data_IF_103748094258
#
_entry.id   IF_103748094258
#
_cell.length_a   1.000
_cell.length_b   1.000
_cell.length_c   1.000
_cell.angle_alpha   90.00
_cell.angle_beta   90.00
_cell.angle_gamma   90.00
#
_symmetry.space_group_name_H-M   'P 1'
#
loop_
_entity.id
_entity.type
_entity.pdbx_description
1 polymer ?
#
# COMPACT_ATOMS: atom_id res chain seq x y z
N UNK A 1 3.93 4.32 -19.69
CA UNK A 1 4.45 4.28 -17.82
C UNK A 1 3.25 5.00 -17.26
N UNK A 2 2.39 4.45 -15.73
CA UNK A 2 1.62 4.74 -14.73
C UNK A 2 2.24 5.16 -13.45
N UNK A 3 1.93 6.36 -13.02
CA UNK A 3 2.54 6.99 -11.80
C UNK A 3 1.26 6.73 -11.23
N UNK A 4 1.42 6.54 -10.01
CA UNK A 4 0.53 6.40 -8.61
C UNK A 4 1.00 6.59 -7.34
N UNK A 5 0.83 8.24 -7.35
CA UNK A 5 1.15 8.91 -5.83
C UNK A 5 0.70 8.33 -4.79
N UNK A 6 1.61 7.78 -3.77
CA UNK A 6 1.45 7.63 -2.79
C UNK A 6 1.39 8.66 -1.66
N UNK A 7 0.02 7.87 -0.35
CA UNK A 7 0.10 8.55 0.94
C UNK A 7 0.06 7.95 1.64
N UNK A 8 1.19 8.60 2.98
CA UNK A 8 1.32 7.31 4.35
C UNK A 8 0.42 8.09 5.18
N UNK A 9 -0.24 7.66 5.80
CA UNK A 9 -1.31 8.25 6.73
C UNK A 9 -1.15 7.21 8.02
N UNK A 10 -0.99 8.00 9.40
CA UNK A 10 -0.86 8.10 10.50
C UNK A 10 -1.24 8.70 11.45
N UNK A 11 -2.16 8.86 12.63
CA UNK A 11 -2.94 9.61 13.22
C UNK A 11 -3.46 10.70 12.49
N UNK A 12 -4.36 10.45 11.28
CA UNK A 12 -4.99 11.06 10.49
C UNK A 12 -4.58 12.19 9.85
N UNK A 13 -2.81 12.13 9.64
CA UNK A 13 -2.32 13.21 8.77
C UNK A 13 -1.95 12.64 8.12
N UNK A 14 -1.12 13.04 6.91
CA UNK A 14 -0.05 12.38 6.26
C UNK A 14 1.39 12.82 6.43
N UNK A 15 1.81 11.69 6.52
CA UNK A 15 2.97 11.53 6.68
C UNK A 15 4.21 11.35 5.81
N UNK A 16 5.82 11.47 5.87
CA UNK A 16 6.48 11.34 5.11
C UNK A 16 7.60 9.82 5.23
N UNK A 17 7.21 8.77 4.35
CA UNK A 17 8.20 7.84 4.80
C UNK A 17 9.53 7.83 4.70
N UNK A 18 10.45 7.46 5.64
CA UNK A 18 11.84 7.36 5.40
C UNK A 18 12.62 5.90 5.47
N UNK A 19 12.48 5.21 4.73
CA UNK A 19 13.26 4.11 4.82
C UNK A 19 12.55 2.80 5.15
N UNK A 20 11.80 2.78 5.93
CA UNK A 20 10.62 1.72 6.68
C UNK A 20 11.07 1.95 7.52
N UNK A 21 11.46 3.01 8.43
CA UNK A 21 11.73 3.65 9.60
C UNK A 21 10.89 4.47 10.39
N UNK A 22 9.65 3.84 10.49
CA UNK A 22 8.30 4.30 10.63
C UNK A 22 8.27 5.18 12.39
N UNK A 23 9.06 4.69 13.32
CA UNK A 23 9.02 5.89 14.47
C UNK A 23 9.97 7.28 13.57
N UNK A 24 10.22 7.39 12.75
CA UNK A 24 11.28 8.66 12.37
C UNK A 24 10.27 9.23 11.17
N UNK A 25 8.88 8.83 11.06
CA UNK A 25 8.16 9.32 10.12
C UNK A 25 7.61 10.75 10.75
N UNK A 26 8.04 11.65 9.95
CA UNK A 26 7.04 13.23 10.21
C UNK A 26 6.11 13.36 9.65
N UNK A 27 5.08 14.56 10.06
CA UNK A 27 4.50 15.18 9.26
C UNK A 27 4.69 15.81 7.81
N UNK A 28 4.34 15.25 6.64
CA UNK A 28 4.60 16.01 5.44
C UNK A 28 4.50 17.37 5.29
N UNK A 29 5.92 17.70 4.55
CA UNK A 29 5.72 19.04 4.17
C UNK A 29 6.16 19.10 2.52
N UNK A 30 5.28 19.47 2.13
CA UNK A 30 5.10 19.32 1.12
C UNK A 30 4.92 20.67 0.13
N UNK A 31 4.98 21.30 -1.70
CA UNK A 31 5.10 22.14 -2.08
C UNK A 31 4.04 22.31 -2.97
N UNK A 32 2.99 21.09 -2.93
CA UNK A 32 1.80 21.35 -3.57
C UNK A 32 0.64 21.26 -2.43
N UNK A 33 0.61 21.51 -1.47
CA UNK A 33 0.10 21.38 -0.20
C UNK A 33 0.34 22.03 0.84
N UNK A 34 -0.07 23.20 1.29
CA UNK A 34 0.22 24.30 2.35
C UNK A 34 0.23 23.52 4.08
N UNK A 35 -0.42 22.01 3.87
CA UNK A 35 -0.42 21.62 5.26
C UNK A 35 -0.71 19.88 5.12
N UNK A 36 -0.53 19.04 5.98
CA UNK A 36 -0.65 17.77 5.98
C UNK A 36 -1.79 16.92 6.17
N UNK A 37 -2.85 17.54 6.07
CA UNK A 37 -4.43 17.30 6.15
C UNK A 37 -4.41 16.14 4.51
N UNK A 38 -5.22 15.00 4.79
CA UNK A 38 -4.92 13.67 3.99
C UNK A 38 -5.95 14.65 2.86
N UNK A 39 -6.98 15.36 2.94
CA UNK A 39 -7.85 16.06 2.13
C UNK A 39 -7.16 17.11 1.20
N UNK A 40 -6.35 17.55 2.22
CA UNK A 40 -5.76 18.94 1.14
C UNK A 40 -4.82 17.93 0.13
N UNK A 41 -3.92 17.06 0.63
CA UNK A 41 -2.76 16.52 -0.02
C UNK A 41 -3.61 15.90 -1.36
N UNK A 42 -4.45 14.99 -0.84
CA UNK A 42 -5.17 14.43 -2.21
C UNK A 42 -5.96 15.50 -3.22
N UNK A 43 -6.62 16.50 -2.48
CA UNK A 43 -7.10 17.52 -3.94
C UNK A 43 -5.97 18.26 -4.68
N UNK A 44 -5.02 18.38 -3.99
CA UNK A 44 -2.97 18.46 -4.79
C UNK A 44 -3.27 18.00 -5.55
N UNK A 45 -3.00 16.61 -5.64
CA UNK A 45 -2.41 15.19 -6.49
C UNK A 45 -3.54 15.58 -7.33
N UNK A 46 -4.96 15.83 -7.21
CA UNK A 46 -5.95 15.99 -8.31
C UNK A 46 -5.98 16.86 -9.38
N UNK A 47 -5.34 18.29 -8.14
CA UNK A 47 -5.18 19.26 -9.22
C UNK A 47 -4.07 19.11 -10.08
N UNK A 48 -3.34 18.39 -9.88
CA UNK A 48 -1.56 17.98 -10.86
C UNK A 48 -2.68 17.26 -11.93
N UNK A 49 -2.90 16.63 -11.95
CA UNK A 49 -3.24 15.21 -12.81
C UNK A 49 -4.19 14.30 -12.01
N UNK A 50 -5.27 14.04 -13.11
CA UNK A 50 -6.41 12.43 -13.04
C UNK A 50 -5.81 11.53 -12.76
N UNK A 51 -4.98 11.16 -11.78
CA UNK A 51 -5.02 9.84 -11.17
C UNK A 51 -5.93 8.80 -11.50
N UNK A 52 -6.00 7.64 -11.52
CA UNK A 52 -6.61 6.74 -11.89
C UNK A 52 -6.44 5.82 -10.98
N UNK A 53 -5.10 5.65 -9.85
CA UNK A 53 -5.08 5.12 -8.63
C UNK A 53 -4.15 5.89 -7.97
N UNK A 54 -4.70 5.91 -6.31
CA UNK A 54 -3.76 6.56 -5.55
C UNK A 54 -3.41 4.98 -4.45
N UNK A 55 -2.42 5.14 -3.96
CA UNK A 55 -1.72 4.35 -3.29
C UNK A 55 -2.16 5.03 -2.07
N UNK A 56 -2.97 4.00 -0.97
CA UNK A 56 -2.86 4.35 1.08
C UNK A 56 -2.15 3.43 1.50
N UNK A 57 -1.10 3.76 2.31
CA UNK A 57 -0.57 2.87 3.70
C UNK A 57 -1.01 3.58 4.97
N UNK A 58 -2.21 2.90 5.39
CA UNK A 58 -3.04 2.91 6.96
C UNK A 58 -1.79 2.84 8.40
N UNK A 59 -0.95 3.51 8.22
CA UNK A 59 0.54 3.30 9.20
C UNK A 59 -0.51 2.50 10.42
N UNK A 60 -1.41 3.01 11.11
CA UNK A 60 -2.10 2.26 12.20
C UNK A 60 -2.68 1.59 12.10
N UNK A 61 -3.21 0.93 10.88
CA UNK A 61 -3.96 -0.21 10.80
C UNK A 61 -2.93 -1.16 11.30
N UNK A 62 -1.50 -0.76 10.19
CA UNK A 62 -0.58 -1.80 10.05
C UNK A 62 -0.14 -1.95 11.45
N UNK A 63 0.11 -0.84 12.42
CA UNK A 63 0.89 -1.21 13.41
C UNK A 63 -0.06 -1.37 14.33
N UNK A 64 -1.17 -2.12 14.66
CA UNK A 64 -2.30 -2.08 15.60
C UNK A 64 -3.22 -0.94 16.28
N UNK A 65 -2.88 0.13 15.98
CA UNK A 65 -2.88 1.16 16.70
C UNK A 65 -4.32 1.64 16.05
N UNK A 66 -5.23 1.17 15.82
CA UNK A 66 -6.51 2.00 15.03
C UNK A 66 -6.10 1.62 13.73
N UNK A 67 -7.05 2.63 13.23
CA UNK A 67 -6.86 2.84 11.64
C UNK A 67 -7.61 3.99 10.73
N UNK A 68 -7.65 4.44 9.99
CA UNK A 68 -7.93 5.57 8.81
C UNK A 68 -9.29 4.89 7.93
N UNK A 69 -10.07 3.74 7.98
CA UNK A 69 -10.90 3.14 7.35
C UNK A 69 -11.96 4.27 7.06
N UNK A 70 -12.55 5.16 7.70
CA UNK A 70 -13.47 5.53 8.19
C UNK A 70 -13.07 7.37 6.73
N UNK A 71 -12.29 7.86 6.89
CA UNK A 71 -11.31 8.87 5.73
C UNK A 71 -11.36 7.83 4.82
N UNK A 72 -10.67 7.40 4.90
CA UNK A 72 -10.51 6.06 3.33
C UNK A 72 -11.41 5.73 2.50
N UNK A 73 -12.77 5.55 3.28
CA UNK A 73 -14.08 5.62 2.37
C UNK A 73 -14.64 7.09 2.18
N UNK A 74 -14.51 8.21 2.81
CA UNK A 74 -14.83 9.12 2.43
C UNK A 74 -14.00 9.32 0.82
N UNK A 75 -12.74 9.32 1.23
CA UNK A 75 -12.00 9.53 -0.53
C UNK A 75 -12.62 8.42 -1.61
N UNK A 76 -12.67 7.70 -0.97
CA UNK A 76 -13.57 6.27 -2.17
C UNK A 76 -15.14 6.97 -2.54
N UNK A 77 -15.62 7.22 -1.72
CA UNK A 77 -17.00 8.33 -1.99
C UNK A 77 -17.42 9.21 -3.40
N UNK A 78 -15.70 10.34 -2.21
CA UNK A 78 -15.45 11.50 -3.11
C UNK A 78 -15.24 11.75 -4.58
N UNK A 79 -14.52 10.22 -4.86
CA UNK A 79 -13.34 10.18 -6.14
C UNK A 79 -13.60 8.83 -6.62
N UNK A 80 -14.81 8.62 -7.16
CA UNK A 80 -15.54 7.16 -7.82
C UNK A 80 -15.13 6.59 -8.98
N UNK A 81 -14.53 7.42 -9.59
CA UNK A 81 -13.32 7.82 -10.27
C UNK A 81 -11.95 6.81 -10.34
N UNK A 82 -11.31 6.77 -9.44
CA UNK A 82 -10.10 6.59 -8.52
C UNK A 82 -10.18 5.85 -8.13
N UNK A 83 -9.22 4.78 -8.55
CA UNK A 83 -9.08 3.39 -7.77
C UNK A 83 -8.16 3.68 -6.79
N UNK A 84 -8.53 3.31 -5.42
CA UNK A 84 -7.56 3.36 -4.23
C UNK A 84 -7.02 1.96 -3.21
N UNK A 85 -6.09 1.71 -3.89
CA UNK A 85 -5.22 0.98 -3.46
C UNK A 85 -4.64 1.17 -1.65
N UNK A 86 -5.09 0.11 -0.80
CA UNK A 86 -5.04 0.24 0.25
C UNK A 86 -4.69 -0.89 0.91
N UNK A 87 -3.29 -0.61 1.92
CA UNK A 87 -1.95 -1.35 2.72
C UNK A 87 -2.61 -0.64 4.21
N UNK A 88 -3.39 -1.61 4.72
CA UNK A 88 -4.27 -1.88 5.91
C UNK A 88 -4.25 -2.66 7.05
N UNK A 89 -3.29 -3.66 6.51
CA UNK A 89 -2.52 -4.64 7.24
C UNK A 89 -3.69 -5.86 7.00
N UNK A 90 -3.05 -7.22 7.79
CA UNK A 90 -4.30 -8.35 7.40
C UNK A 90 -5.16 -7.96 8.54
N UNK A 91 -5.83 -7.62 9.12
CA UNK A 91 -6.54 -7.50 10.03
C UNK A 91 -7.63 -7.29 9.66
N UNK A 92 -7.59 -5.79 8.41
CA UNK A 92 -8.93 -5.02 8.10
C UNK A 92 -9.10 -6.03 6.94
N UNK A 93 -8.55 -6.77 6.15
CA UNK A 93 -8.81 -7.65 5.28
C UNK A 93 -9.86 -8.63 5.78
N UNK A 94 -8.79 -9.61 6.77
CA UNK A 94 -10.25 -10.50 7.71
C UNK A 94 -11.27 -10.10 7.96
N UNK A 95 -11.28 -8.82 8.71
CA UNK A 95 -12.43 -8.25 9.37
C UNK A 95 -13.37 -7.50 8.53
N UNK A 96 -12.98 -7.22 7.99
CA UNK A 96 -13.62 -6.70 6.20
C UNK A 96 -15.27 -7.53 6.26
N UNK A 97 -16.75 -6.62 6.68
CA UNK A 97 -17.56 -7.21 6.11
C UNK A 97 -17.76 -6.83 4.72
N UNK A 98 -17.99 -7.85 3.94
CA UNK A 98 -18.54 -7.55 2.51
C UNK A 98 -18.88 -6.36 2.04
N UNK A 99 -18.60 -5.60 2.48
CA UNK A 99 -19.04 -3.82 2.20
C UNK A 99 -18.97 -3.84 0.56
N UNK A 100 -20.14 -3.77 -0.48
CA UNK A 100 -20.18 -3.62 -1.52
C UNK A 100 -20.27 -2.40 -2.26
N UNK A 101 -20.27 -1.67 -1.04
CA UNK A 101 -20.29 0.39 -1.33
C UNK A 101 -19.34 0.94 -2.34
N UNK A 102 -18.47 0.36 -1.72
CA UNK A 102 -17.02 1.19 -2.16
C UNK A 102 -15.81 -0.27 -3.12
N UNK A 103 -16.52 -0.18 -4.05
CA UNK A 103 -15.88 -0.79 -5.07
C UNK A 103 -14.36 -0.76 -5.85
N UNK A 104 -14.06 0.74 -5.54
CA UNK A 104 -12.87 1.20 -6.12
C UNK A 104 -11.64 1.53 -5.10
N UNK A 105 -12.41 0.76 -3.80
CA UNK A 105 -10.86 0.14 -2.78
C UNK A 105 -10.56 -1.30 -3.35
N UNK A 106 -9.12 -1.42 -3.50
CA UNK A 106 -8.54 -3.04 -3.24
C UNK A 106 -7.08 -2.64 -2.13
N UNK A 107 -7.74 -3.58 -1.35
CA UNK A 107 -6.80 -4.18 -0.16
C UNK A 107 -5.49 -4.61 -1.06
N UNK A 108 -4.58 -4.44 0.00
CA UNK A 108 -3.06 -4.90 -0.36
C UNK A 108 -2.92 -5.52 0.64
N UNK A 109 -2.17 -7.19 0.24
CA UNK A 109 -1.97 -8.03 1.45
C UNK A 109 -0.22 -7.79 1.12
N UNK A 110 0.71 -7.74 2.26
CA UNK A 110 1.80 -7.27 2.75
C UNK A 110 2.58 -8.54 2.84
N UNK A 111 3.73 -8.67 2.22
CA UNK A 111 4.35 -9.68 2.81
C UNK A 111 5.01 -9.81 3.91
N UNK A 112 5.01 -8.85 4.95
CA UNK A 112 5.29 -7.99 5.94
C UNK A 112 4.55 -9.06 7.20
N UNK A 113 2.96 -10.10 6.82
CA UNK A 113 2.14 -9.86 7.82
C UNK A 113 3.12 -11.78 7.92
N UNK A 114 3.04 -11.72 9.19
CA UNK A 114 3.57 -13.20 9.45
C UNK A 114 2.63 -14.24 9.68
N UNK A 115 2.63 -14.71 8.01
CA UNK A 115 1.13 -15.39 8.10
C UNK A 115 1.51 -16.86 7.70
N UNK A 116 0.88 -17.88 7.85
CA UNK A 116 1.13 -19.01 6.75
C UNK A 116 1.09 -18.96 5.13
N UNK A 117 1.61 -19.65 4.54
CA UNK A 117 1.57 -20.11 2.51
C UNK A 117 0.35 -20.09 2.30
N UNK A 118 -0.86 -20.96 3.32
CA UNK A 118 -1.93 -21.82 3.06
C UNK A 118 -2.61 -20.52 3.17
N UNK A 119 -2.41 -19.71 4.63
CA UNK A 119 -3.30 -18.30 4.17
C UNK A 119 -3.22 -17.46 3.66
N UNK A 120 -1.68 -17.41 2.69
CA UNK A 120 -2.21 -16.72 2.10
C UNK A 120 -3.12 -16.65 0.79
N UNK A 121 -3.15 -18.06 0.45
CA UNK A 121 -3.64 -19.11 -1.13
C UNK A 121 -5.13 -18.79 -0.65
N UNK A 122 -5.60 -18.74 0.72
CA UNK A 122 -6.98 -18.82 1.35
C UNK A 122 -7.58 -17.19 1.31
N UNK A 123 -6.08 -16.49 1.01
CA UNK A 123 -7.16 -14.94 1.34
C UNK A 123 -7.35 -14.23 -0.30
N UNK A 124 -5.69 -15.06 -0.87
CA UNK A 124 -5.69 -14.30 -2.19
C UNK A 124 -6.88 -15.27 -3.27
N UNK A 125 -7.64 -16.72 -3.07
CA UNK A 125 -8.54 -16.97 -3.83
C UNK A 125 -9.90 -16.74 -3.23
N UNK A 126 -10.46 -15.97 -2.02
CA UNK A 126 -11.54 -15.24 -1.86
C UNK A 126 -11.52 -14.07 -2.08
N UNK A 127 -10.69 -13.56 -2.20
CA UNK A 127 -10.63 -12.22 -2.91
C UNK A 127 -9.98 -11.64 -4.19
N UNK A 128 -10.66 -11.59 -5.47
CA UNK A 128 -10.33 -11.80 -6.54
C UNK A 128 -9.39 -10.67 -7.04
N UNK A 129 -9.66 -8.79 -6.30
CA UNK A 129 -9.68 -8.08 -6.64
C UNK A 129 -8.03 -7.76 -5.40
N UNK A 130 -7.59 -8.61 -5.20
CA UNK A 130 -6.50 -8.04 -4.04
C UNK A 130 -5.20 -7.94 -4.71
N UNK A 131 -4.31 -7.46 -4.09
CA UNK A 131 -2.63 -7.37 -4.44
C UNK A 131 -1.67 -7.94 -3.42
N UNK A 132 -0.69 -8.43 -4.17
CA UNK A 132 0.26 -8.58 -3.21
C UNK A 132 1.63 -7.74 -2.97
N UNK A 133 1.43 -7.23 -1.80
CA UNK A 133 2.83 -7.00 -1.71
C UNK A 133 4.15 -7.65 -1.46
N UNK A 134 5.12 -7.95 -2.16
CA UNK A 134 6.58 -7.89 -1.68
C UNK A 134 7.60 -7.06 -1.11
N UNK A 135 7.24 -6.87 0.46
CA UNK A 135 7.96 -5.92 0.75
C UNK A 135 9.44 -6.47 1.39
N UNK A 136 10.53 -5.81 0.72
CA UNK A 136 11.88 -6.24 0.87
C UNK A 136 12.78 -5.07 2.06
N UNK A 137 13.28 -5.38 2.51
CA UNK A 137 14.23 -4.70 3.31
C UNK A 137 15.74 -4.61 2.59
N UNK A 138 16.98 -4.42 3.17
CA UNK A 138 18.88 -4.31 2.95
C UNK A 138 18.69 -6.43 2.97
N UNK A 139 18.08 -7.19 3.82
CA UNK A 139 18.33 -8.40 4.15
C UNK A 139 17.44 -9.61 2.93
N UNK A 140 16.71 -8.60 2.22
CA UNK A 140 15.53 -9.05 1.50
C UNK A 140 14.30 -9.33 1.64
N UNK A 141 13.52 -10.23 1.36
CA UNK A 141 11.99 -10.37 1.17
C UNK A 141 11.86 -10.46 2.91
N UNK A 142 10.66 -9.64 3.69
CA UNK A 142 10.52 -9.53 4.90
C UNK A 142 9.48 -10.58 5.25
N UNK A 143 10.14 -11.36 6.76
CA UNK A 143 9.33 -12.71 6.70
C UNK A 143 9.31 -13.75 6.08
N UNK A 144 8.41 -13.48 5.06
CA UNK A 144 7.61 -14.91 4.17
C UNK A 144 8.68 -15.12 2.45
N UNK A 145 9.87 -15.54 2.50
CA UNK A 145 10.85 -16.08 1.62
C UNK A 145 10.34 -16.71 0.94
N UNK A 146 9.46 -17.94 1.29
CA UNK A 146 8.52 -18.87 0.01
C UNK A 146 7.52 -18.31 -0.49
N UNK A 147 7.02 -17.20 -0.73
CA UNK A 147 6.14 -16.23 -1.54
C UNK A 147 7.13 -16.03 -2.91
N UNK A 148 8.41 -15.90 -2.73
CA UNK A 148 9.33 -16.29 -3.99
C UNK A 148 9.73 -17.22 -4.68
N UNK A 149 9.40 -18.14 -3.85
CA UNK A 149 9.42 -19.60 -4.50
C UNK A 149 8.01 -20.13 -4.82
N UNK A 150 6.49 -19.33 -4.67
CA UNK A 150 5.33 -19.84 -4.88
C UNK A 150 4.72 -18.36 -5.64
N UNK A 151 5.09 -18.06 -6.94
CA UNK A 151 4.87 -17.44 -7.75
C UNK A 151 3.46 -17.93 -8.27
N UNK A 152 3.05 -18.89 -8.70
CA UNK A 152 1.63 -19.71 -9.25
C UNK A 152 0.85 -19.46 -8.32
N UNK A 153 0.91 -18.36 -7.13
CA UNK A 153 -0.52 -18.33 -6.01
C UNK A 153 -0.52 -16.21 -6.16
N UNK A 154 0.71 -15.62 -6.99
CA UNK A 154 -0.09 -14.62 -6.76
C UNK A 154 -1.36 -14.15 -7.73
N UNK A 155 -1.44 -13.03 -7.35
CA UNK A 155 -2.72 -12.22 -7.50
C UNK A 155 -2.03 -11.81 -9.07
N UNK A 156 -3.10 -11.72 -9.83
CA UNK A 156 -2.41 -10.62 -11.31
C UNK A 156 -1.76 -9.07 -10.97
N UNK A 157 -1.94 -8.70 -9.75
CA UNK A 157 -1.39 -7.22 -9.34
C UNK A 157 -0.26 -7.86 -8.13
N UNK A 158 0.95 -7.46 -8.19
CA UNK A 158 1.91 -7.39 -7.61
C UNK A 158 2.57 -6.49 -7.40
N UNK A 159 2.61 -5.88 -6.54
CA UNK A 159 3.93 -4.19 -5.89
C UNK A 159 4.91 -5.47 -5.19
N UNK A 160 6.39 -4.72 -5.65
CA UNK A 160 7.22 -4.88 -5.34
C UNK A 160 8.15 -3.44 -4.77
N UNK A 161 7.89 -3.49 -3.29
CA UNK A 161 8.32 -2.62 -2.26
C UNK A 161 9.42 -2.81 -1.90
N UNK A 162 10.55 -1.86 -2.22
CA UNK A 162 12.01 -1.42 -1.34
C UNK A 162 11.60 -0.50 -0.21
N UNK A 163 11.58 -1.02 0.72
CA UNK A 163 11.42 -0.13 1.92
C UNK A 163 12.35 0.33 2.17
N UNK A 164 13.48 -0.36 2.59
CA UNK A 164 15.27 0.28 2.61
C UNK A 164 15.15 1.97 1.72
N UNK A 165 14.05 2.27 0.12
CA UNK A 165 14.79 2.91 -0.40
C UNK A 165 13.26 3.97 -0.55
N UNK A 166 12.10 3.56 0.15
CA UNK A 166 11.31 4.92 -0.18
C UNK A 166 11.40 6.08 1.01
N UNK A 167 11.62 6.72 0.30
CA UNK A 167 11.74 8.19 0.81
C UNK A 167 13.14 8.96 0.65
N UNK A 168 13.83 8.15 0.26
CA UNK A 168 15.76 7.68 0.31
C UNK A 168 15.90 8.84 -1.21
N UNK A 169 15.18 8.65 -2.23
CA UNK A 169 16.01 9.38 -3.29
C UNK A 169 16.74 8.81 -3.92
N UNK A 170 16.67 7.60 -4.14
CA UNK A 170 17.85 6.88 -4.47
C UNK A 170 16.90 6.02 -5.75
N UNK A 171 15.94 6.45 -6.39
CA UNK A 171 15.26 5.67 -7.53
C UNK A 171 14.65 4.22 -6.94
N UNK A 172 14.10 3.42 -8.06
CA UNK A 172 13.95 2.00 -8.46
C UNK A 172 15.24 1.36 -8.18
N UNK A 173 15.34 -0.18 -7.64
CA UNK A 173 15.87 -1.25 -8.30
C UNK A 173 15.67 -1.74 -8.85
N UNK A 174 15.75 -1.38 -10.62
CA UNK A 174 15.77 -2.08 -11.38
C UNK A 174 16.60 -3.63 -11.73
N UNK A 175 17.93 -3.86 -11.11
CA UNK A 175 18.19 -4.48 -11.10
C UNK A 175 17.27 -5.85 -10.45
N UNK A 176 16.89 -5.77 -9.44
CA UNK A 176 16.13 -6.35 -8.53
C UNK A 176 14.97 -6.88 -8.50
N UNK A 177 14.06 -5.60 -9.35
CA UNK A 177 12.69 -5.58 -10.00
C UNK A 177 13.00 -6.78 -10.85
N UNK A 178 13.75 -6.92 -12.29
CA UNK A 178 13.54 -7.44 -12.70
C UNK A 178 14.07 -8.97 -12.95
N UNK A 179 14.55 -9.48 -11.49
CA UNK A 179 15.12 -10.66 -11.13
C UNK A 179 13.29 -11.09 -10.82
N UNK A 180 12.48 -10.32 -9.84
CA UNK A 180 11.45 -10.56 -9.48
C UNK A 180 10.10 -10.85 -10.84
N UNK A 181 10.53 -10.46 -12.09
CA UNK A 181 9.27 -10.10 -12.77
C UNK A 181 9.92 -11.81 -13.67
N UNK A 182 10.95 -12.13 -13.16
CA UNK A 182 11.74 -13.42 -14.19
C UNK A 182 11.06 -14.77 -13.22
N UNK A 183 10.50 -14.30 -11.98
CA UNK A 183 9.87 -15.54 -11.15
C UNK A 183 8.28 -15.67 -11.87
N UNK A 184 7.88 -15.14 -12.34
CA UNK A 184 6.08 -15.29 -12.68
C UNK A 184 6.28 -15.61 -14.50
#
# INVERSE_FOLDING_TARGET
MLIIPVIDLSQGIVVHAICGKRKSYQPITSTISSNCKPESILSAFFKLYPFKIIYIADLDAIQGNGNQSKLINKFALKYKECEFWVDAGIHQILTRKSDKTNKNIKFILGSENNIALHDYEKIIMSNPDILLSLDFNENGLINNSYLLNSSSIWPKKVIVMMLHRVGSNNGVDTKHLKNIIGLN
#
